data_IF_771807658014
#
_entry.id   IF_771807658014
#
_cell.length_a   1.000
_cell.length_b   1.000
_cell.length_c   1.000
_cell.angle_alpha   90.00
_cell.angle_beta   90.00
_cell.angle_gamma   90.00
#
_symmetry.space_group_name_H-M   'P 1'
#
loop_
_entity.id
_entity.type
_entity.pdbx_description
1 polymer ?
#
# COMPACT_ATOMS: atom_id res chain seq x y z
N UNK A 1 -3.76 -10.69 2.87
CA UNK A 1 -4.35 -10.18 3.35
C UNK A 1 -2.98 -8.91 3.86
N UNK A 2 -3.08 -7.73 3.93
CA UNK A 2 -1.39 -7.10 3.78
C UNK A 2 -1.68 -6.09 4.76
N UNK A 3 -0.62 -5.19 4.64
CA UNK A 3 -0.95 -3.84 5.99
C UNK A 3 0.31 -3.08 5.03
N UNK A 4 -0.24 -1.77 4.37
CA UNK A 4 1.09 -0.75 4.09
C UNK A 4 0.48 0.39 5.34
N UNK A 5 2.13 0.79 5.54
CA UNK A 5 2.18 1.91 6.07
C UNK A 5 3.34 3.37 6.02
N UNK A 6 3.00 4.02 6.36
CA UNK A 6 4.34 4.93 5.76
C UNK A 6 5.47 4.94 6.97
N UNK A 7 6.82 4.86 6.40
CA UNK A 7 7.47 4.68 7.35
C UNK A 7 8.06 5.59 8.42
N UNK A 8 8.00 5.21 9.65
CA UNK A 8 8.57 6.48 10.66
C UNK A 8 9.49 6.37 11.11
N UNK A 9 10.64 7.12 11.38
CA UNK A 9 11.86 7.06 11.98
C UNK A 9 12.40 6.15 12.99
N UNK A 10 11.41 5.61 13.63
CA UNK A 10 11.42 4.17 15.06
C UNK A 10 11.68 3.20 13.64
N UNK A 11 11.13 3.19 13.01
CA UNK A 11 10.80 1.71 11.98
C UNK A 11 12.06 1.79 11.12
N UNK A 12 12.30 2.93 11.08
CA UNK A 12 14.07 2.91 10.25
C UNK A 12 15.17 1.86 10.96
N UNK A 13 14.79 2.60 12.17
CA UNK A 13 16.11 2.05 13.51
C UNK A 13 15.80 0.64 14.03
N UNK A 14 14.86 0.20 13.70
CA UNK A 14 14.45 -1.41 13.89
C UNK A 14 14.47 -1.98 12.64
N UNK A 15 14.61 -1.65 11.73
CA UNK A 15 14.83 -2.73 9.97
C UNK A 15 16.46 -2.62 9.97
N UNK A 16 16.91 -1.21 10.49
CA UNK A 16 19.10 -1.17 11.15
C UNK A 16 18.92 -2.54 11.40
N UNK A 17 18.72 -2.55 12.95
CA UNK A 17 18.78 -3.81 13.98
C UNK A 17 18.62 -4.99 13.51
N UNK A 18 18.12 -5.10 12.13
CA UNK A 18 17.45 -6.63 11.86
C UNK A 18 16.26 -6.87 12.44
N UNK A 19 15.26 -6.23 13.59
CA UNK A 19 14.33 -6.50 14.05
C UNK A 19 12.58 -6.44 13.52
N UNK A 20 12.54 -5.92 12.33
CA UNK A 20 11.41 -5.78 11.15
C UNK A 20 12.15 -6.84 9.93
N UNK A 21 11.11 -7.66 9.71
CA UNK A 21 10.68 -8.34 8.35
C UNK A 21 9.94 -7.71 7.80
N UNK A 22 10.12 -7.73 6.66
CA UNK A 22 9.29 -6.66 5.61
C UNK A 22 9.41 -7.29 4.32
N UNK A 23 8.05 -6.67 3.64
CA UNK A 23 8.41 -6.81 2.19
C UNK A 23 8.52 -6.37 1.19
N UNK A 24 9.38 -6.13 0.49
CA UNK A 24 10.69 -5.39 -0.35
C UNK A 24 9.58 -5.57 -1.63
N UNK A 25 8.90 -4.60 -2.36
CA UNK A 25 8.19 -4.84 -3.89
C UNK A 25 9.47 -4.66 -4.97
N UNK A 26 10.60 -4.31 -4.28
CA UNK A 26 11.62 -4.13 -5.52
C UNK A 26 11.84 -2.63 -6.23
N UNK A 27 11.14 -1.48 -5.49
CA UNK A 27 11.42 -0.12 -5.86
C UNK A 27 11.51 0.38 -4.52
N UNK A 28 13.26 0.89 -4.41
CA UNK A 28 13.97 1.65 -3.54
C UNK A 28 13.06 2.70 -3.43
N UNK A 29 12.56 3.60 -3.75
CA UNK A 29 11.52 4.58 -3.63
C UNK A 29 10.56 4.59 -3.14
N UNK A 30 9.96 3.90 -3.05
CA UNK A 30 8.64 3.09 -2.08
C UNK A 30 9.20 2.32 -1.04
N UNK A 31 10.35 1.19 -1.17
CA UNK A 31 10.53 0.07 0.07
C UNK A 31 11.10 0.97 1.24
N UNK A 32 11.89 2.12 0.97
CA UNK A 32 12.11 3.41 1.83
C UNK A 32 10.91 3.92 2.49
N UNK A 33 10.32 4.22 1.75
CA UNK A 33 8.92 5.32 2.12
C UNK A 33 7.79 4.77 2.59
N UNK A 34 7.86 3.00 2.78
CA UNK A 34 6.41 2.38 3.00
C UNK A 34 7.18 1.05 3.81
N UNK A 35 6.27 0.95 4.75
CA UNK A 35 6.70 -0.70 5.85
C UNK A 35 5.29 -1.52 4.92
N UNK A 36 5.53 -2.89 4.60
CA UNK A 36 4.59 -3.70 4.04
C UNK A 36 4.64 -5.12 4.52
N UNK A 37 4.03 -5.49 4.90
CA UNK A 37 3.80 -6.76 5.93
C UNK A 37 2.09 -7.76 5.07
N UNK A 38 2.50 -8.94 4.88
CA UNK A 38 1.27 -9.46 4.80
C UNK A 38 1.50 -10.85 4.38
N UNK A 39 0.66 -11.89 4.24
CA UNK A 39 0.40 -13.30 4.66
C UNK A 39 0.83 -14.03 2.88
N UNK A 40 0.91 -13.06 2.06
CA UNK A 40 0.87 -13.31 0.34
C UNK A 40 2.05 -12.40 -0.16
N UNK A 41 3.26 -12.82 -0.18
CA UNK A 41 4.11 -12.03 -0.83
C UNK A 41 4.19 -11.90 -2.35
N UNK A 42 3.54 -12.88 -2.86
CA UNK A 42 3.11 -12.38 -4.37
C UNK A 42 2.20 -11.62 -4.63
N UNK A 43 1.31 -11.78 -4.15
CA UNK A 43 -0.29 -10.99 -4.41
C UNK A 43 0.28 -9.65 -4.20
N UNK A 44 0.71 -9.28 -2.86
CA UNK A 44 1.49 -7.89 -2.39
C UNK A 44 2.10 -7.30 -3.47
N UNK A 45 3.26 -8.09 -3.93
CA UNK A 45 4.25 -7.37 -5.32
C UNK A 45 3.61 -7.13 -6.71
N UNK A 46 2.40 -7.91 -6.49
CA UNK A 46 1.99 -7.63 -7.86
C UNK A 46 1.26 -6.73 -7.57
N UNK A 47 0.57 -6.24 -7.08
CA UNK A 47 0.13 -4.94 -6.64
C UNK A 47 0.86 -4.00 -6.76
N UNK A 48 1.64 -4.07 -6.01
CA UNK A 48 2.85 -2.68 -5.96
C UNK A 48 3.59 -2.53 -6.90
N UNK A 49 3.47 -3.83 -7.83
CA UNK A 49 4.18 -3.62 -9.28
C UNK A 49 3.56 -2.70 -10.12
N UNK A 50 2.01 -2.38 -10.14
CA UNK A 50 1.35 -1.20 -10.53
C UNK A 50 1.99 0.17 -10.75
N UNK A 51 2.02 1.20 -11.18
CA UNK A 51 2.77 2.49 -11.31
C UNK A 51 1.10 3.20 -10.63
N UNK A 52 0.51 2.79 -11.32
CA UNK A 52 -0.99 3.99 -10.37
C UNK A 52 -1.10 3.78 -8.89
N UNK A 53 -1.07 2.19 -8.43
CA UNK A 53 -0.93 2.03 -7.08
C UNK A 53 -0.04 3.03 -6.55
N UNK A 54 1.00 2.43 -6.76
CA UNK A 54 2.59 2.82 -5.51
C UNK A 54 2.64 4.49 -6.55
N UNK A 55 2.52 5.34 -7.09
CA UNK A 55 2.99 6.58 -7.09
C UNK A 55 1.69 7.37 -6.66
N UNK A 56 0.40 7.10 -6.72
CA UNK A 56 -0.37 7.75 -5.94
C UNK A 56 0.07 7.39 -4.64
N UNK A 57 0.44 6.30 -3.83
CA UNK A 57 1.04 6.58 -2.50
C UNK A 57 2.34 7.52 -2.13
N UNK A 58 2.98 7.06 -3.17
CA UNK A 58 4.32 8.02 -3.48
C UNK A 58 3.83 9.66 -3.10
N UNK A 59 3.05 10.01 -3.96
CA UNK A 59 2.42 11.48 -4.10
C UNK A 59 2.34 11.86 -2.63
N UNK A 60 1.34 10.97 -2.04
CA UNK A 60 0.21 11.03 -0.66
C UNK A 60 1.31 10.31 0.51
N UNK A 61 2.23 11.11 0.52
CA UNK A 61 3.67 10.15 1.45
C UNK A 61 3.21 9.81 2.87
N UNK A 62 1.94 10.10 3.37
CA UNK A 62 1.27 10.03 4.52
C UNK A 62 -0.43 9.01 4.28
N UNK A 63 -0.22 8.07 3.65
CA UNK A 63 -1.60 7.45 3.32
C UNK A 63 -0.81 5.41 3.97
N UNK A 64 -2.04 5.17 4.20
CA UNK A 64 -2.21 3.42 4.86
C UNK A 64 -2.98 2.71 4.23
N UNK A 65 -2.79 1.57 3.92
CA UNK A 65 -4.10 0.65 3.23
C UNK A 65 -3.96 -0.57 3.89
N UNK A 66 -5.39 -1.04 4.15
CA UNK A 66 -4.91 -2.73 5.18
C UNK A 66 -5.87 -3.37 4.72
N UNK A 67 -5.69 -4.66 3.95
CA UNK A 67 -6.52 -5.74 3.87
C UNK A 67 -6.73 -6.99 4.87
N UNK A 68 -7.67 -6.75 5.63
CA UNK A 68 -8.19 -7.49 6.65
C UNK A 68 -9.08 -8.67 6.08
N UNK A 69 -9.41 -9.94 6.49
CA UNK A 69 -10.57 -10.58 6.38
C UNK A 69 -12.00 -10.13 5.95
N UNK A 70 -12.42 -8.63 6.73
CA UNK A 70 -13.75 -8.36 7.52
C UNK A 70 -13.59 -6.92 6.89
N UNK A 71 -12.66 -6.24 5.98
CA UNK A 71 -12.97 -5.02 5.59
C UNK A 71 -11.05 -4.20 4.85
N UNK A 72 -11.39 -3.78 3.96
CA UNK A 72 -10.55 -2.95 3.48
C UNK A 72 -10.39 -1.34 3.93
N UNK A 73 -9.10 -1.28 4.81
CA UNK A 73 -9.35 0.29 5.40
C UNK A 73 -8.19 0.98 4.90
N UNK A 74 -8.44 1.99 4.42
CA UNK A 74 -7.62 3.16 3.84
C UNK A 74 -7.43 4.29 4.83
N UNK A 75 -6.50 5.17 5.21
CA UNK A 75 -6.48 6.19 5.74
C UNK A 75 -4.92 6.98 5.32
N UNK A 76 -5.63 8.19 5.16
CA UNK A 76 -4.93 9.48 4.87
C UNK A 76 -4.99 10.29 5.79
N UNK A 77 -3.70 10.80 6.53
CA UNK A 77 -3.24 11.47 7.29
C UNK A 77 -2.87 12.84 6.67
N UNK A 78 -2.99 13.48 5.61
CA UNK A 78 -2.97 14.68 4.95
C UNK A 78 -4.06 15.29 4.82
N UNK A 79 -4.82 16.21 4.98
CA UNK A 79 -6.20 17.41 4.59
C UNK A 79 -6.34 16.82 3.32
N UNK A 80 -7.51 17.08 3.04
CA UNK A 80 -8.11 16.55 1.22
C UNK A 80 -8.82 18.10 1.84
N UNK A 81 -8.27 19.06 0.50
CA UNK A 81 -7.79 19.93 0.59
C UNK A 81 -9.13 20.68 -0.60
N UNK A 82 -9.30 19.87 -1.46
CA UNK A 82 -10.11 20.33 -2.80
C UNK A 82 -11.36 18.99 -2.85
N UNK A 83 -12.47 19.54 -3.72
CA UNK A 83 -13.07 17.90 -4.03
C UNK A 83 -12.05 17.43 -5.32
N UNK A 84 -11.63 17.90 -5.58
CA UNK A 84 -10.72 17.22 -6.81
C UNK A 84 -9.64 16.47 -6.50
N UNK A 85 -9.04 17.01 -5.42
CA UNK A 85 -8.05 15.93 -4.69
C UNK A 85 -9.01 14.58 -3.82
N UNK A 86 -10.32 15.07 -3.33
CA UNK A 86 -10.72 13.86 -2.91
C UNK A 86 -11.18 13.07 -4.13
N UNK A 87 -11.84 13.50 -5.50
CA UNK A 87 -12.18 12.87 -6.50
C UNK A 87 -10.66 11.69 -6.76
N UNK A 88 -9.54 12.45 -6.85
CA UNK A 88 -8.30 11.45 -6.83
C UNK A 88 -7.95 10.53 -6.09
N UNK A 89 -8.14 10.81 -4.82
CA UNK A 89 -8.06 9.74 -3.55
C UNK A 89 -9.58 8.74 -4.19
N UNK A 90 -10.52 9.05 -4.39
CA UNK A 90 -11.37 8.00 -5.24
C UNK A 90 -11.16 6.73 -6.01
N UNK A 91 -10.93 7.54 -6.92
CA UNK A 91 -10.19 7.02 -8.45
C UNK A 91 -9.68 5.76 -8.35
N UNK A 92 -8.33 6.47 -7.59
CA UNK A 92 -7.20 5.56 -7.08
C UNK A 92 -7.49 4.93 -6.23
N UNK A 93 -8.76 4.39 -5.56
CA UNK A 93 -9.03 3.97 -4.55
C UNK A 93 -10.04 2.21 -5.01
N UNK A 94 -10.66 2.99 -6.10
CA UNK A 94 -11.30 1.91 -7.04
C UNK A 94 -10.50 1.09 -7.70
N UNK A 95 -9.32 1.71 -8.59
CA UNK A 95 -8.07 1.00 -9.13
C UNK A 95 -7.71 -0.05 -8.18
N UNK A 96 -7.38 0.27 -6.98
CA UNK A 96 -6.78 -0.66 -5.82
C UNK A 96 -7.90 -1.74 -5.62
N UNK A 97 -8.91 -1.18 -5.58
CA UNK A 97 -10.00 -2.40 -5.72
C UNK A 97 -9.81 -3.03 -6.56
N UNK A 98 -10.34 -3.20 -7.80
CA UNK A 98 -10.33 -3.95 -8.97
C UNK A 98 -9.02 -4.11 -9.10
N UNK A 99 -7.93 -3.87 -9.20
CA UNK A 99 -6.94 -5.01 -8.70
C UNK A 99 -6.69 -6.01 -7.78
N UNK A 100 -7.32 -6.01 -6.70
CA UNK A 100 -7.56 -6.32 -5.32
C UNK A 100 -8.49 -7.95 -5.61
N UNK A 101 -9.42 -7.28 -6.51
CA UNK A 101 -10.72 -8.19 -7.34
C UNK A 101 -9.90 -9.16 -8.06
N UNK A 102 -9.58 -8.93 -9.28
CA UNK A 102 -8.85 -9.52 -10.23
C UNK A 102 -7.71 -10.69 -9.44
N UNK A 103 -7.00 -10.05 -8.64
CA UNK A 103 -5.64 -11.10 -7.78
C UNK A 103 -6.33 -12.47 -7.19
N UNK A 104 -8.20 -11.76 -6.68
CA UNK A 104 -8.59 -12.91 -5.76
C UNK A 104 -9.91 -14.34 -7.04
N UNK A 105 -10.27 -13.08 -7.61
CA UNK A 105 -11.07 -14.31 -8.85
C UNK A 105 -10.03 -15.08 -10.01
N UNK A 106 -8.91 -14.62 -10.48
CA UNK A 106 -7.89 -15.34 -10.97
C UNK A 106 -7.27 -16.61 -10.78
N UNK A 107 -8.16 -16.84 -9.28
CA UNK A 107 -7.53 -18.60 -8.95
C UNK A 107 -8.46 -19.22 -8.92
N UNK A 108 -9.62 -19.03 -9.69
CA UNK A 108 -11.03 -20.03 -9.71
C UNK A 108 -11.16 -21.12 -10.73
N UNK A 109 -9.67 -20.97 -11.58
CA UNK A 109 -9.75 -22.17 -12.35
C UNK A 109 -8.49 -23.02 -12.24
#
# INVERSE_FOLDING_TARGET
MFKVLPESSGDKIKKAFGRLKEIEVGRSDFDDMFLIRGSDEKKIKNLFSKPHVRDFMLNQRRLSLELTPNSLIFSTYLPIGSIDHLKMICDWFSEVLNEICIMDSGYEN
#
